data_IF_782607538896
#
_entry.id   IF_782607538896
#
_cell.length_a   1.000
_cell.length_b   1.000
_cell.length_c   1.000
_cell.angle_alpha   90.00
_cell.angle_beta   90.00
_cell.angle_gamma   90.00
#
_symmetry.space_group_name_H-M   'P 1'
#
loop_
_entity.id
_entity.type
_entity.pdbx_description
1 polymer ?
#
# COMPACT_ATOMS: atom_id res chain seq x y z
N UNK A 1 -40.90 -38.57 47.81
CA UNK A 1 -39.95 -38.39 49.01
C UNK A 1 -38.88 -38.69 48.17
N UNK A 2 -38.07 -37.75 47.38
CA UNK A 2 -37.09 -38.28 46.65
C UNK A 2 -35.47 -37.33 47.17
N UNK A 3 -34.60 -37.96 46.68
CA UNK A 3 -32.77 -37.34 47.46
C UNK A 3 -32.43 -36.52 46.09
N UNK A 4 -32.20 -35.50 47.07
CA UNK A 4 -30.81 -34.72 46.57
C UNK A 4 -29.50 -35.36 45.89
N UNK A 5 -28.33 -35.12 45.03
CA UNK A 5 -27.97 -34.03 45.12
C UNK A 5 -27.01 -33.93 43.65
N UNK A 6 -26.67 -33.65 42.83
CA UNK A 6 -25.16 -33.13 43.15
C UNK A 6 -25.17 -31.78 42.02
N UNK A 7 -24.14 -31.01 42.53
CA UNK A 7 -23.48 -29.55 41.58
C UNK A 7 -22.83 -29.99 40.64
N UNK A 8 -23.13 -29.31 39.37
CA UNK A 8 -21.94 -28.53 38.72
C UNK A 8 -22.02 -27.41 37.97
N UNK A 9 -20.98 -26.41 38.44
CA UNK A 9 -20.39 -25.14 38.00
C UNK A 9 -20.64 -25.71 36.23
N UNK A 10 -20.88 -24.58 35.63
CA UNK A 10 -20.59 -24.29 34.37
C UNK A 10 -20.49 -22.59 34.12
N UNK A 11 -19.44 -22.09 34.40
CA UNK A 11 -18.82 -20.64 34.10
C UNK A 11 -19.22 -20.12 32.97
N UNK A 12 -19.47 -18.74 32.44
CA UNK A 12 -20.32 -18.28 31.50
C UNK A 12 -19.14 -18.12 30.15
N UNK A 13 -19.59 -18.61 28.76
CA UNK A 13 -18.97 -18.33 27.43
C UNK A 13 -18.41 -17.20 27.63
N UNK A 14 -17.34 -16.28 27.96
CA UNK A 14 -16.26 -15.44 27.83
C UNK A 14 -16.34 -15.24 26.29
N UNK A 15 -16.54 -15.35 25.28
CA UNK A 15 -16.54 -15.20 23.65
C UNK A 15 -15.91 -13.52 23.92
N UNK A 16 -14.28 -13.85 24.36
CA UNK A 16 -13.63 -12.71 23.77
C UNK A 16 -13.74 -12.01 21.94
N UNK A 17 -14.07 -11.12 22.01
CA UNK A 17 -14.44 -11.27 19.93
C UNK A 17 -13.10 -11.47 19.48
N UNK A 18 -13.06 -11.54 18.78
CA UNK A 18 -11.65 -11.91 17.41
C UNK A 18 -10.91 -10.47 17.70
N UNK A 19 -9.81 -10.73 18.62
CA UNK A 19 -8.91 -9.52 17.91
C UNK A 19 -8.69 -9.07 16.58
N UNK A 20 -8.94 -7.74 16.28
CA UNK A 20 -9.21 -7.05 14.60
C UNK A 20 -7.64 -7.94 14.16
N UNK A 21 -7.41 -8.50 13.32
CA UNK A 21 -6.09 -7.99 12.86
C UNK A 21 -4.96 -7.30 12.96
N UNK A 22 -4.22 -7.41 13.82
CA UNK A 22 -3.34 -6.07 14.09
C UNK A 22 -2.85 -5.19 12.86
N UNK A 23 -3.48 -4.43 12.52
CA UNK A 23 -3.32 -3.78 11.11
C UNK A 23 -1.63 -3.23 11.04
N UNK A 24 -0.75 -3.72 10.36
CA UNK A 24 0.72 -3.51 10.42
C UNK A 24 0.46 -1.80 10.00
N UNK A 25 1.13 -1.37 10.89
CA UNK A 25 1.18 0.29 10.69
C UNK A 25 2.24 0.43 9.20
N UNK A 26 1.33 1.45 8.38
CA UNK A 26 1.58 1.41 7.22
C UNK A 26 1.56 -0.14 5.89
N UNK A 27 0.60 -1.11 5.91
CA UNK A 27 0.24 -1.79 5.57
C UNK A 27 -1.24 -1.85 5.33
N UNK A 28 -1.43 -2.68 4.11
CA UNK A 28 -2.81 -2.85 4.34
C UNK A 28 -3.83 -2.56 3.54
N UNK A 29 -3.95 -0.61 3.65
CA UNK A 29 -4.38 0.40 3.14
C UNK A 29 -4.26 1.54 3.02
N UNK A 30 -3.95 2.28 1.91
CA UNK A 30 -3.42 4.07 1.32
C UNK A 30 -4.80 4.78 0.96
N UNK A 31 -4.57 5.76 1.22
CA UNK A 31 -5.76 7.01 0.71
C UNK A 31 -4.74 7.81 -0.02
N UNK A 32 -5.28 8.88 -1.09
CA UNK A 32 -4.72 9.18 -1.62
C UNK A 32 -4.66 11.01 -0.99
N UNK A 33 -3.37 11.92 -1.22
CA UNK A 33 -3.92 12.98 -0.32
C UNK A 33 -4.72 14.08 -0.97
N UNK A 34 -5.18 13.98 -2.35
CA UNK A 34 -6.67 14.87 -2.19
C UNK A 34 -7.51 14.41 -1.41
N UNK A 35 -7.79 13.60 -0.64
CA UNK A 35 -8.70 13.25 0.37
C UNK A 35 -8.28 13.80 1.53
N UNK A 36 -7.04 14.52 1.92
CA UNK A 36 -7.15 15.27 2.97
C UNK A 36 -7.37 16.99 2.84
N UNK A 37 -8.21 17.16 2.06
CA UNK A 37 -9.44 18.27 1.55
C UNK A 37 -10.36 18.27 3.08
N UNK A 38 -10.72 17.01 3.15
CA UNK A 38 -11.51 16.15 4.19
C UNK A 38 -10.77 16.50 5.20
N UNK A 39 -11.17 17.27 6.35
CA UNK A 39 -11.10 17.47 7.80
C UNK A 39 -10.93 16.25 8.66
N UNK A 40 -11.96 15.30 8.47
CA UNK A 40 -12.05 14.51 9.16
C UNK A 40 -11.39 13.03 8.97
N UNK A 41 -11.32 12.92 7.77
CA UNK A 41 -10.62 11.91 7.07
C UNK A 41 -9.01 11.99 7.02
N UNK A 42 -8.77 13.39 7.45
CA UNK A 42 -6.98 13.63 7.43
C UNK A 42 -7.20 13.71 9.15
N UNK A 43 -7.75 14.08 9.85
CA UNK A 43 -7.74 13.27 11.32
C UNK A 43 -7.47 12.26 11.58
N UNK A 44 -8.28 11.71 11.09
CA UNK A 44 -8.53 10.18 10.98
C UNK A 44 -7.19 9.59 10.34
N UNK A 45 -7.05 9.70 9.50
CA UNK A 45 -5.51 9.10 8.54
C UNK A 45 -4.44 9.44 10.07
N UNK A 46 -4.36 10.75 10.21
CA UNK A 46 -3.08 10.96 11.06
C UNK A 46 -3.22 10.06 12.24
N UNK A 47 -4.06 9.97 12.66
CA UNK A 47 -4.53 9.50 14.04
C UNK A 47 -4.35 8.11 13.93
N UNK A 48 -4.91 7.77 12.91
CA UNK A 48 -4.31 5.97 12.92
C UNK A 48 -2.89 5.61 12.49
N UNK A 49 -2.31 6.45 11.56
CA UNK A 49 -1.18 5.92 11.43
C UNK A 49 -1.57 5.15 9.58
N UNK A 50 -2.50 5.78 8.94
CA UNK A 50 -2.81 5.12 7.42
C UNK A 50 -1.86 6.04 6.67
N UNK A 51 -1.51 5.44 5.93
CA UNK A 51 -0.60 5.74 4.60
C UNK A 51 -1.05 6.51 3.31
N UNK A 52 -0.27 7.25 3.60
CA UNK A 52 -0.85 8.40 2.50
C UNK A 52 -0.35 8.79 0.79
N UNK A 53 -0.91 8.81 -0.11
CA UNK A 53 0.00 8.61 -1.19
C UNK A 53 -0.13 10.11 -1.78
N UNK A 54 1.00 10.77 -2.47
CA UNK A 54 1.07 11.97 -2.58
C UNK A 54 1.70 11.94 -4.38
N UNK A 55 1.24 12.80 -5.06
CA UNK A 55 1.96 12.82 -6.15
C UNK A 55 2.58 13.98 -6.64
N UNK A 56 2.05 14.86 -6.55
CA UNK A 56 2.72 16.43 -6.83
C UNK A 56 2.81 17.64 -5.78
N UNK A 57 3.03 18.92 -6.01
CA UNK A 57 3.19 19.49 -5.07
C UNK A 57 2.10 20.12 -4.48
N UNK A 58 0.76 19.99 -4.73
CA UNK A 58 -0.66 20.46 -4.19
C UNK A 58 -0.80 19.38 -3.14
N UNK A 59 -0.37 17.89 -3.26
CA UNK A 59 -0.68 17.25 -2.48
C UNK A 59 0.63 16.94 -1.49
N UNK A 60 1.24 17.45 -1.46
CA UNK A 60 2.69 17.87 -0.24
C UNK A 60 2.25 19.08 0.50
N UNK A 61 1.51 19.76 -0.21
CA UNK A 61 0.91 21.02 1.00
C UNK A 61 0.06 20.68 1.70
N UNK A 62 -1.06 19.78 0.90
CA UNK A 62 -1.82 19.13 1.62
C UNK A 62 -1.65 18.39 3.02
N UNK A 63 -0.41 17.39 2.78
CA UNK A 63 0.13 16.28 3.85
C UNK A 63 0.76 17.66 4.78
N UNK A 64 1.76 18.54 4.27
CA UNK A 64 2.26 19.52 5.44
C UNK A 64 0.68 20.19 5.90
N UNK A 65 -0.05 20.79 5.49
CA UNK A 65 -1.19 21.39 5.80
C UNK A 65 -1.61 20.81 7.24
N UNK A 66 -2.33 19.44 6.66
CA UNK A 66 -2.86 18.80 7.78
C UNK A 66 -1.87 17.42 8.33
N UNK A 67 -0.51 18.15 8.60
CA UNK A 67 -0.05 17.58 9.32
C UNK A 67 0.34 15.53 9.86
N UNK A 68 0.19 15.68 8.28
CA UNK A 68 0.50 13.73 8.27
C UNK A 68 2.23 14.10 8.23
N UNK A 69 2.47 12.94 9.38
CA UNK A 69 3.68 12.22 9.29
C UNK A 69 4.38 12.26 8.54
N UNK A 70 5.78 12.38 7.78
CA UNK A 70 6.50 11.77 6.76
C UNK A 70 6.62 10.61 6.50
N UNK A 71 6.50 9.56 7.52
CA UNK A 71 6.67 8.38 7.61
C UNK A 71 5.70 7.53 6.98
N UNK A 72 4.29 8.49 7.32
CA UNK A 72 3.19 7.90 6.25
C UNK A 72 2.60 8.33 5.04
N UNK A 73 3.67 8.72 4.16
CA UNK A 73 3.45 9.40 3.30
C UNK A 73 4.49 8.47 2.40
N UNK A 74 4.14 8.16 0.92
CA UNK A 74 4.41 7.43 0.37
C UNK A 74 4.23 8.23 -1.12
N UNK A 75 5.18 9.00 -1.53
CA UNK A 75 5.40 9.86 -3.04
C UNK A 75 5.35 8.89 -4.16
N UNK A 76 4.15 10.01 -5.10
CA UNK A 76 4.99 8.79 -6.47
C UNK A 76 5.27 9.67 -7.03
N UNK A 77 6.16 9.35 -7.74
CA UNK A 77 7.44 10.12 -8.85
C UNK A 77 6.66 10.07 -10.06
N UNK A 78 6.79 11.25 -10.26
CA UNK A 78 5.92 11.62 -11.66
C UNK A 78 7.11 12.27 -12.66
N UNK A 79 7.25 12.80 -14.07
CA UNK A 79 8.17 12.80 -14.66
C UNK A 79 9.25 14.30 -14.16
N UNK A 80 8.52 15.22 -13.11
CA UNK A 80 9.00 16.49 -13.04
C UNK A 80 9.86 16.24 -11.81
N UNK A 81 10.89 17.04 -11.83
CA UNK A 81 11.89 16.49 -10.44
C UNK A 81 11.39 17.14 -9.47
N UNK A 82 11.29 18.51 -9.36
CA UNK A 82 10.60 19.78 -8.42
C UNK A 82 10.10 19.13 -7.65
N UNK A 83 8.97 18.20 -7.78
CA UNK A 83 7.71 17.30 -6.42
C UNK A 83 8.50 16.67 -5.99
N UNK A 84 9.83 15.58 -6.88
CA UNK A 84 10.66 14.65 -6.13
C UNK A 84 11.76 15.05 -5.02
N UNK A 85 11.97 16.17 -5.56
CA UNK A 85 13.06 17.32 -4.30
C UNK A 85 12.72 17.52 -2.96
N UNK A 86 11.38 17.89 -3.55
CA UNK A 86 10.49 18.99 -2.67
C UNK A 86 10.13 17.44 -1.54
N UNK A 87 9.40 16.50 -2.19
CA UNK A 87 8.80 15.45 -1.28
C UNK A 87 10.47 14.67 -0.36
N UNK A 88 11.41 14.75 -0.92
CA UNK A 88 12.35 14.31 -0.26
C UNK A 88 12.95 15.30 0.88
N UNK A 89 12.80 16.72 0.65
CA UNK A 89 12.91 17.40 1.73
C UNK A 89 12.06 17.67 2.47
N UNK A 90 10.75 17.27 2.24
CA UNK A 90 10.03 17.17 3.55
C UNK A 90 10.07 15.30 4.21
N UNK A 91 11.22 15.16 4.15
CA UNK A 91 11.36 14.02 4.98
C UNK A 91 10.82 13.00 4.90
N UNK A 92 9.74 12.74 3.40
CA UNK A 92 9.32 11.79 2.88
C UNK A 92 10.19 10.38 2.78
N UNK A 93 9.97 8.72 3.62
CA UNK A 93 10.80 8.05 3.06
C UNK A 93 10.30 6.81 2.32
N UNK A 94 9.21 6.92 1.63
CA UNK A 94 8.50 5.91 0.88
C UNK A 94 8.23 6.65 -0.81
N UNK A 95 8.39 5.99 -1.50
CA UNK A 95 8.67 6.02 -3.24
C UNK A 95 8.32 5.36 -3.75
N UNK A 96 7.38 5.86 -5.02
CA UNK A 96 6.77 4.48 -6.03
C UNK A 96 7.89 4.84 -7.05
N UNK A 97 8.82 4.90 -7.74
CA UNK A 97 9.46 5.01 -8.67
C UNK A 97 9.05 3.91 -10.52
N UNK A 98 9.14 4.52 -11.36
CA UNK A 98 8.92 4.05 -12.68
C UNK A 98 10.61 3.84 -13.76
N UNK A 99 11.18 5.16 -13.29
CA UNK A 99 12.42 5.09 -14.18
C UNK A 99 13.66 5.00 -13.20
N UNK A 100 14.75 4.49 -13.84
CA UNK A 100 16.03 5.53 -13.35
C UNK A 100 16.45 6.88 -13.14
N UNK A 101 15.25 7.42 -13.73
CA UNK A 101 15.80 8.89 -13.59
C UNK A 101 15.26 9.26 -12.30
N UNK A 102 13.92 8.81 -12.65
CA UNK A 102 13.02 9.23 -10.88
C UNK A 102 14.00 8.38 -9.82
N UNK A 103 14.92 7.36 -9.86
CA UNK A 103 15.63 7.14 -8.64
C UNK A 103 16.51 7.49 -8.77
N UNK A 104 17.39 8.16 -9.53
CA UNK A 104 18.57 9.17 -9.68
C UNK A 104 18.66 10.00 -8.97
N UNK A 105 17.21 10.99 -9.14
CA UNK A 105 16.58 11.92 -8.60
C UNK A 105 16.61 11.46 -6.81
N UNK A 106 15.86 10.78 -6.51
CA UNK A 106 15.96 10.41 -5.00
C UNK A 106 16.82 10.08 -4.86
N UNK A 107 18.13 9.72 -5.11
CA UNK A 107 19.23 9.16 -4.36
C UNK A 107 20.36 10.57 -4.37
N UNK A 108 20.27 11.73 -5.42
CA UNK A 108 20.43 12.64 -5.36
C UNK A 108 20.12 13.71 -4.40
N UNK A 109 19.07 13.82 -3.85
CA UNK A 109 18.98 14.47 -2.84
C UNK A 109 18.69 13.82 -1.38
N UNK A 110 18.71 12.57 -1.67
CA UNK A 110 18.84 11.84 -0.16
C UNK A 110 19.69 12.29 0.70
N UNK A 111 19.29 12.66 1.81
CA UNK A 111 20.36 12.87 3.02
C UNK A 111 20.68 11.71 3.93
N UNK A 112 19.40 10.51 4.06
CA UNK A 112 19.11 9.46 4.91
C UNK A 112 18.88 8.12 3.91
N UNK A 113 18.43 7.15 4.21
CA UNK A 113 18.04 6.16 3.31
C UNK A 113 16.72 6.07 2.67
N UNK A 114 16.29 6.00 1.98
CA UNK A 114 14.74 5.94 1.24
C UNK A 114 14.30 4.62 0.62
N UNK A 115 13.07 4.27 0.47
CA UNK A 115 12.63 3.15 0.64
C UNK A 115 11.94 3.56 -0.83
N UNK A 116 11.88 1.93 -1.72
CA UNK A 116 11.35 2.47 -3.01
C UNK A 116 10.61 1.10 -3.26
N UNK A 117 9.52 1.33 -3.56
CA UNK A 117 8.60 0.60 -4.77
C UNK A 117 8.54 0.73 -6.17
N UNK A 118 9.06 -0.35 -6.65
CA UNK A 118 9.32 -0.21 -8.32
C UNK A 118 7.93 -0.98 -9.08
N UNK A 119 7.76 -0.12 -9.78
CA UNK A 119 6.67 -0.51 -11.00
C UNK A 119 7.39 -1.80 -11.63
N UNK A 120 6.43 -2.35 -12.84
CA UNK A 120 7.03 -3.11 -14.01
C UNK A 120 7.71 -2.30 -14.39
N UNK A 121 7.79 -1.51 -15.29
CA UNK A 121 8.96 -0.93 -16.04
C UNK A 121 9.94 -0.12 -15.20
N UNK A 122 10.40 0.05 -14.08
CA UNK A 122 11.20 0.30 -13.17
C UNK A 122 12.68 -0.31 -13.42
N UNK A 123 13.86 0.13 -13.92
CA UNK A 123 15.00 -0.62 -13.95
C UNK A 123 15.64 -1.45 -12.76
N UNK A 124 15.58 -2.74 -12.84
CA UNK A 124 16.61 -3.43 -11.35
C UNK A 124 17.39 -2.87 -11.15
N UNK A 125 17.42 -3.02 -9.89
CA UNK A 125 18.38 -1.74 -8.64
C UNK A 125 19.57 -2.73 -8.12
N UNK A 126 20.78 -2.37 -8.96
CA UNK A 126 21.43 -2.88 -8.15
C UNK A 126 22.55 -1.89 -7.26
N UNK A 127 21.64 -2.06 -5.90
CA UNK A 127 22.63 -1.22 -4.48
C UNK A 127 23.24 0.11 -5.19
N UNK A 128 22.21 0.95 -4.13
CA UNK A 128 22.63 2.55 -4.00
C UNK A 128 22.67 2.09 -2.64
N UNK A 129 23.64 3.12 -1.74
CA UNK A 129 23.78 3.47 -0.15
C UNK A 129 22.55 4.15 0.32
N UNK A 130 21.58 5.00 -0.28
CA UNK A 130 20.59 5.65 0.17
C UNK A 130 19.40 5.21 -0.50
N UNK A 131 19.13 4.03 -1.19
CA UNK A 131 17.94 3.56 -1.72
C UNK A 131 18.14 2.02 -1.42
N UNK A 132 16.59 2.11 -0.68
CA UNK A 132 16.61 0.19 -0.71
C UNK A 132 15.60 0.04 -0.96
N UNK A 133 15.20 -1.09 -2.20
CA UNK A 133 13.92 -1.26 -2.55
C UNK A 133 13.34 -2.68 -1.41
N UNK A 134 12.15 -1.91 -1.27
CA UNK A 134 10.97 -2.50 -0.29
C UNK A 134 10.07 -3.54 -0.54
N UNK A 135 9.82 -2.77 -1.86
CA UNK A 135 8.47 -3.25 -2.45
C UNK A 135 7.99 -2.75 -4.00
N UNK A 136 7.05 -4.01 -4.29
CA UNK A 136 6.75 -3.65 -5.81
C UNK A 136 5.18 -2.72 -6.31
N UNK A 137 5.38 -2.02 -7.11
CA UNK A 137 3.71 -1.37 -6.93
C UNK A 137 3.09 -1.59 -8.34
N UNK A 138 2.00 -1.48 -8.67
CA UNK A 138 1.36 -1.69 -10.15
C UNK A 138 -0.28 -0.65 -9.60
N UNK A 139 -0.70 0.16 -10.70
CA UNK A 139 -2.17 0.47 -11.39
C UNK A 139 -2.81 -0.87 -11.63
N UNK A 140 -3.99 -0.82 -11.53
CA UNK A 140 -4.65 -1.17 -11.71
C UNK A 140 -5.91 -0.33 -12.12
N UNK A 141 -6.75 -0.55 -14.03
CA UNK A 141 -6.86 0.04 -14.64
C UNK A 141 -8.51 0.07 -13.93
N UNK A 142 -9.11 -1.22 -14.30
CA UNK A 142 -10.75 -1.77 -13.88
C UNK A 142 -10.88 -2.11 -12.34
N UNK A 143 -10.88 -0.95 -11.82
CA UNK A 143 -10.84 -1.32 -10.30
C UNK A 143 -11.82 -2.18 -10.04
N UNK A 144 -12.87 -2.10 -10.87
CA UNK A 144 -14.34 -3.15 -10.04
C UNK A 144 -14.09 -4.67 -11.09
N UNK A 145 -12.67 -5.10 -11.70
CA UNK A 145 -12.44 -6.14 -11.79
C UNK A 145 -11.74 -6.91 -11.11
N UNK A 146 -11.98 -7.97 -10.28
CA UNK A 146 -11.13 -8.73 -9.48
C UNK A 146 -10.23 -9.73 -9.76
N UNK A 147 -10.59 -10.48 -10.87
CA UNK A 147 -9.65 -10.84 -12.14
C UNK A 147 -8.50 -10.10 -12.29
N UNK A 148 -8.54 -9.12 -12.81
CA UNK A 148 -7.24 -7.58 -13.58
C UNK A 148 -6.80 -7.30 -11.95
N UNK A 149 -7.16 -7.44 -10.82
CA UNK A 149 -6.54 -7.50 -9.63
C UNK A 149 -5.51 -8.61 -9.15
N UNK A 150 -6.41 -9.77 -9.42
CA UNK A 150 -5.47 -10.83 -9.23
C UNK A 150 -4.35 -11.32 -10.32
N UNK A 151 -4.45 -10.66 -11.53
CA UNK A 151 -3.53 -10.64 -12.68
C UNK A 151 -2.52 -9.81 -12.62
N UNK A 152 -2.81 -8.54 -11.90
CA UNK A 152 -1.59 -7.63 -11.23
C UNK A 152 -0.93 -8.42 -10.15
N UNK A 153 -1.46 -8.57 -9.13
CA UNK A 153 -0.85 -9.02 -8.13
C UNK A 153 0.35 -10.40 -8.45
N UNK A 154 0.03 -11.20 -9.37
CA UNK A 154 0.45 -12.19 -9.64
C UNK A 154 2.32 -11.87 -10.49
N UNK A 155 1.60 -10.44 -11.17
CA UNK A 155 2.61 -9.95 -12.43
C UNK A 155 4.02 -9.73 -11.14
N UNK A 156 2.99 -8.65 -9.97
CA UNK A 156 4.07 -8.27 -8.71
C UNK A 156 5.02 -9.39 -8.08
N UNK A 157 3.97 -10.93 -8.05
CA UNK A 157 5.20 -12.06 -7.29
C UNK A 157 6.01 -12.57 -8.48
N UNK A 158 5.91 -12.72 -9.51
CA UNK A 158 6.98 -13.24 -10.56
C UNK A 158 8.08 -11.99 -10.52
N UNK A 159 7.35 -10.58 -10.64
CA UNK A 159 8.69 -9.49 -10.70
C UNK A 159 9.65 -9.68 -9.24
N UNK A 160 8.86 -10.14 -8.19
CA UNK A 160 9.39 -10.54 -6.77
C UNK A 160 10.74 -11.63 -7.11
N UNK A 161 10.36 -12.47 -7.78
CA UNK A 161 11.09 -13.62 -8.03
C UNK A 161 12.40 -13.17 -8.89
N UNK A 162 12.29 -12.41 -9.63
CA UNK A 162 13.26 -11.99 -10.52
C UNK A 162 14.31 -10.96 -9.50
N UNK A 163 13.77 -10.19 -8.77
CA UNK A 163 14.55 -9.23 -7.66
C UNK A 163 15.05 -10.29 -6.75
N UNK A 164 14.14 -11.27 -6.44
CA UNK A 164 15.07 -12.30 -5.25
C UNK A 164 16.00 -12.74 -5.80
N UNK A 165 16.22 -13.37 -7.51
CA UNK A 165 17.22 -14.06 -8.16
C UNK A 165 18.64 -12.70 -8.01
N UNK A 166 18.42 -11.58 -8.17
CA UNK A 166 19.41 -10.83 -8.05
C UNK A 166 19.65 -10.22 -6.60
N UNK A 167 19.17 -10.96 -5.37
CA UNK A 167 19.88 -10.62 -4.07
C UNK A 167 19.07 -10.08 -3.65
N UNK A 168 17.69 -9.45 -4.14
CA UNK A 168 16.93 -8.46 -3.38
C UNK A 168 15.68 -9.13 -2.36
N UNK A 169 15.22 -8.59 -1.61
CA UNK A 169 13.93 -9.58 -0.72
C UNK A 169 12.48 -8.50 -1.04
N UNK A 170 12.17 -8.65 -1.19
CA UNK A 170 10.98 -7.53 -1.62
C UNK A 170 9.83 -8.06 -0.92
N UNK A 171 9.42 -7.79 0.22
CA UNK A 171 8.61 -7.47 1.47
C UNK A 171 7.58 -6.71 1.40
N UNK A 172 6.97 -6.31 0.24
CA UNK A 172 6.05 -5.39 0.32
C UNK A 172 5.13 -5.43 -1.58
N UNK A 173 4.07 -5.58 -1.48
CA UNK A 173 3.30 -5.33 -2.59
C UNK A 173 1.99 -4.66 -2.35
N UNK A 174 2.35 -3.42 -3.46
CA UNK A 174 1.24 -2.24 -3.21
C UNK A 174 0.49 -2.43 -4.48
N UNK A 175 -1.14 -2.28 -4.84
CA UNK A 175 -1.82 -2.49 -6.08
C UNK A 175 -2.70 -0.96 -5.53
N UNK A 176 -2.94 -0.33 -6.46
CA UNK A 176 -3.59 1.44 -6.59
C UNK A 176 -4.66 0.86 -7.33
N UNK A 177 -6.36 1.53 -7.76
CA UNK A 177 -6.93 1.59 -8.10
C UNK A 177 -7.96 2.18 -7.84
N UNK A 178 -9.04 2.72 -8.47
CA UNK A 178 -10.20 3.49 -8.43
C UNK A 178 -10.10 4.31 -7.11
N UNK A 179 -11.39 4.62 -7.55
CA UNK A 179 -11.71 6.06 -6.08
C UNK A 179 -11.92 5.49 -4.72
N UNK A 180 -11.47 6.63 -3.58
CA UNK A 180 -11.89 6.20 -2.33
C UNK A 180 -13.22 6.08 -2.39
N UNK A 181 -14.35 6.29 -2.86
CA UNK A 181 -15.84 6.22 -2.64
C UNK A 181 -16.32 4.52 -3.30
N UNK A 182 -15.25 3.76 -4.72
CA UNK A 182 -15.49 2.63 -4.85
C UNK A 182 -14.86 1.77 -3.51
N UNK A 183 -13.48 2.11 -2.89
CA UNK A 183 -13.37 1.51 -1.78
C UNK A 183 -13.95 1.23 -0.54
N UNK A 184 -15.16 2.79 -0.29
CA UNK A 184 -16.00 2.46 1.07
C UNK A 184 -17.11 2.01 1.33
N UNK A 185 -17.40 1.54 -0.47
CA UNK A 185 -18.55 1.49 -0.67
C UNK A 185 -19.15 0.45 -1.83
N UNK A 186 -18.35 -0.02 -2.66
CA UNK A 186 -18.44 -1.00 -3.74
C UNK A 186 -18.21 -2.32 -3.11
N UNK A 187 -19.36 -3.37 -3.43
CA UNK A 187 -19.62 -4.47 -2.85
C UNK A 187 -18.61 -5.61 -3.33
N UNK A 188 -17.75 -5.10 -4.52
CA UNK A 188 -16.82 -5.71 -5.02
C UNK A 188 -15.44 -5.95 -4.80
N UNK A 189 -15.54 -4.79 -3.70
CA UNK A 189 -14.21 -5.07 -2.79
C UNK A 189 -14.14 -6.08 -1.60
N UNK A 190 -14.76 -6.84 -1.23
CA UNK A 190 -14.27 -8.05 -0.72
C UNK A 190 -13.71 -9.31 -1.63
N UNK A 191 -14.35 -9.20 -2.56
CA UNK A 191 -14.22 -9.79 -3.74
C UNK A 191 -12.78 -9.77 -4.82
N UNK A 192 -12.32 -8.44 -4.76
CA UNK A 192 -10.88 -7.84 -5.11
C UNK A 192 -10.01 -8.50 -4.06
N UNK A 193 -10.29 -8.18 -2.81
CA UNK A 193 -9.05 -9.02 -1.64
C UNK A 193 -9.39 -10.06 -1.44
N UNK A 194 -10.44 -10.94 -1.83
CA UNK A 194 -9.88 -12.59 -2.03
C UNK A 194 -9.43 -13.10 -3.27
N UNK A 195 -9.30 -12.37 -4.03
CA UNK A 195 -8.93 -12.67 -5.38
C UNK A 195 -7.20 -12.23 -5.30
N UNK A 196 -6.91 -11.17 -4.48
CA UNK A 196 -5.56 -10.87 -4.38
C UNK A 196 -4.82 -11.91 -3.53
N UNK A 197 -5.30 -11.75 -2.24
CA UNK A 197 -5.14 -12.86 -1.37
C UNK A 197 -4.45 -14.05 -1.90
N UNK A 198 -6.12 -15.07 -2.77
CA UNK A 198 -5.44 -16.16 -3.44
C UNK A 198 -4.55 -15.87 -4.10
N UNK A 199 -4.40 -15.04 -5.00
CA UNK A 199 -3.49 -14.99 -6.32
C UNK A 199 -1.88 -15.18 -5.69
N UNK A 200 -1.78 -13.78 -4.77
CA UNK A 200 -0.43 -14.06 -4.33
C UNK A 200 -0.11 -15.11 -3.31
N UNK A 201 -1.13 -15.99 -2.13
CA UNK A 201 -0.89 -17.47 -2.04
C UNK A 201 -0.11 -18.10 -2.79
N UNK A 202 -1.04 -18.25 -4.07
CA UNK A 202 -0.83 -19.16 -4.89
C UNK A 202 0.62 -19.42 -5.77
N UNK A 203 0.69 -18.27 -6.26
CA UNK A 203 1.93 -18.14 -7.04
C UNK A 203 3.54 -18.00 -5.71
N UNK A 204 3.03 -17.21 -4.81
CA UNK A 204 4.41 -17.53 -3.53
C UNK A 204 4.50 -18.93 -3.63
N UNK A 205 4.04 -19.16 -2.82
CA UNK A 205 3.73 -21.11 -2.67
C UNK A 205 4.41 -22.06 -3.88
N UNK A 206 4.03 -21.42 -4.79
CA UNK A 206 4.70 -21.94 -6.40
C UNK A 206 5.95 -21.59 -6.68
N UNK A 207 6.03 -20.67 -6.06
CA UNK A 207 7.93 -20.58 -6.18
C UNK A 207 8.43 -20.48 -4.63
N UNK A 208 8.07 -20.89 -4.14
CA UNK A 208 8.87 -20.72 -2.71
C UNK A 208 9.52 -18.89 -1.80
N UNK A 209 8.76 -18.37 -1.93
CA UNK A 209 8.81 -17.15 -1.85
C UNK A 209 8.23 -16.24 -0.74
N UNK A 210 8.58 -16.40 0.72
CA UNK A 210 8.22 -15.42 1.71
C UNK A 210 7.02 -14.80 1.40
N UNK A 211 5.85 -14.64 1.99
CA UNK A 211 4.62 -14.18 1.86
C UNK A 211 4.92 -12.71 2.02
N UNK A 212 4.62 -11.77 1.07
CA UNK A 212 4.49 -10.27 1.32
C UNK A 212 3.87 -9.47 2.12
N UNK A 213 3.85 -8.58 2.29
CA UNK A 213 2.44 -7.62 2.77
C UNK A 213 2.05 -7.38 1.74
N UNK A 214 0.67 -7.23 1.60
CA UNK A 214 0.13 -6.63 0.31
C UNK A 214 -0.63 -5.57 0.85
N UNK A 215 -0.90 -4.03 -0.07
CA UNK A 215 -1.25 -3.13 0.68
C UNK A 215 -2.45 -2.94 -0.92
N UNK A 216 -3.35 -2.60 -0.48
CA UNK A 216 -4.54 -2.09 -1.93
C UNK A 216 -5.17 -0.85 -1.15
N UNK A 217 -4.67 0.09 -2.57
CA UNK A 217 -4.64 1.95 -2.40
C UNK A 217 -5.76 2.25 -3.16
N UNK A 218 -6.86 3.27 -3.33
CA UNK A 218 -7.21 4.57 -3.70
C UNK A 218 -6.21 5.18 -3.96
N UNK A 219 -7.10 4.95 -5.74
CA UNK A 219 -5.80 5.88 -6.81
C UNK A 219 -6.44 7.48 -6.43
N UNK A 220 -7.74 7.25 -6.30
CA UNK A 220 -8.13 8.76 -6.72
C UNK A 220 -9.63 8.99 -5.83
N UNK A 221 -10.08 10.35 -5.30
CA UNK A 221 -10.91 10.56 -4.38
C UNK A 221 -11.94 10.26 -5.00
N UNK A 222 -12.37 11.22 -6.33
CA UNK A 222 -13.35 10.66 -7.30
C UNK A 222 -12.75 9.75 -8.00
N UNK A 223 -13.95 8.94 -8.55
CA UNK A 223 -13.90 8.50 -9.95
C UNK A 223 -13.32 9.20 -10.98
N UNK A 224 -12.10 8.38 -11.23
CA UNK A 224 -11.57 9.05 -12.46
C UNK A 224 -12.70 9.30 -13.86
N UNK A 225 -12.96 10.55 -14.38
CA UNK A 225 -13.85 10.64 -15.71
C UNK A 225 -13.19 10.27 -16.68
N UNK A 226 -13.99 9.00 -16.92
CA UNK A 226 -12.93 8.28 -17.87
C UNK A 226 -12.59 8.67 -19.15
N UNK A 227 -11.42 8.69 -19.31
CA UNK A 227 -10.80 9.35 -20.74
C UNK A 227 -10.82 8.45 -21.60
N UNK A 228 -12.01 8.94 -22.37
CA UNK A 228 -12.34 8.28 -23.65
C UNK A 228 -10.95 8.26 -24.62
N UNK A 229 -10.03 7.32 -24.94
CA UNK A 229 -9.12 7.13 -25.77
C UNK A 229 -9.57 6.88 -26.92
#
# INVERSE_FOLDING_TARGET
MTLVLDTTDDPPLSATPPRAPEMRVNAGHCVPAAALADRTLADWARSHGVSVAARDDHDLDLVRYRQIRPIQVVFRCGAAAAPIRRAVAMDVSRFIVDTAQQMARVAEDAHSTKYLYLTDQAPLMLGDRRLTVVGLHTEVDRADDAAEWAVAARGLVRRATVLQACGSTVRRLALSGGSLCFWAHAPQVAGIVVAVDHAVRTECDARRLPRPAVTLAALTVAPALGGAR
#
